data_IF_782647757732
#
_entry.id   IF_782647757732
#
_cell.length_a   1.000
_cell.length_b   1.000
_cell.length_c   1.000
_cell.angle_alpha   90.00
_cell.angle_beta   90.00
_cell.angle_gamma   90.00
#
_symmetry.space_group_name_H-M   'P 1'
#
loop_
_entity.id
_entity.type
_entity.pdbx_description
1 polymer ?
#
# COMPACT_ATOMS: atom_id res chain seq x y z
N UNK A 1 -2.85 14.00 20.37
CA UNK A 1 -3.00 14.29 18.57
C UNK A 1 -4.36 14.66 17.72
N UNK A 2 -5.05 15.61 17.65
CA UNK A 2 -5.91 15.21 17.32
C UNK A 2 -6.43 14.65 15.92
N UNK A 3 -8.03 14.28 16.11
CA UNK A 3 -8.60 13.47 14.80
C UNK A 3 -8.14 13.27 13.41
N UNK A 4 -8.28 15.00 13.14
CA UNK A 4 -8.03 15.08 11.30
C UNK A 4 -6.38 14.63 11.19
N UNK A 5 -5.18 15.06 12.37
CA UNK A 5 -3.90 14.56 11.97
C UNK A 5 -3.86 12.95 12.02
N UNK A 6 -4.23 12.41 13.00
CA UNK A 6 -4.58 10.78 13.15
C UNK A 6 -4.58 10.75 11.66
N UNK A 7 -6.18 11.02 11.08
CA UNK A 7 -6.75 10.00 9.92
C UNK A 7 -5.77 10.51 8.80
N UNK A 8 -5.23 11.76 8.56
CA UNK A 8 -4.17 12.52 7.74
C UNK A 8 -2.68 11.53 7.57
N UNK A 9 -2.47 11.27 9.01
CA UNK A 9 -0.73 10.89 9.27
C UNK A 9 -1.51 8.76 8.61
N UNK A 10 -2.22 8.41 9.08
CA UNK A 10 -2.56 7.23 8.37
C UNK A 10 -2.83 7.05 7.10
N UNK A 11 -2.99 8.06 6.57
CA UNK A 11 -3.11 8.07 4.93
C UNK A 11 -1.58 8.02 4.27
N UNK A 12 -1.23 9.09 4.90
CA UNK A 12 0.91 9.20 4.89
C UNK A 12 1.41 7.78 5.23
N UNK A 13 0.73 7.36 5.64
CA UNK A 13 1.92 5.92 6.18
C UNK A 13 1.09 4.52 4.94
N UNK A 14 0.47 4.94 3.85
CA UNK A 14 0.65 3.99 2.86
C UNK A 14 2.00 3.99 1.87
N UNK A 15 2.47 5.36 2.36
CA UNK A 15 3.99 5.36 1.35
C UNK A 15 4.85 5.38 2.77
N UNK A 16 4.53 4.49 3.85
CA UNK A 16 5.55 5.20 5.39
C UNK A 16 5.96 6.26 5.46
N UNK A 17 4.85 7.23 5.26
CA UNK A 17 5.38 8.43 5.69
C UNK A 17 4.20 9.14 6.55
N UNK A 18 4.62 9.18 7.88
CA UNK A 18 4.34 9.75 9.25
C UNK A 18 3.55 11.16 9.06
N UNK A 19 3.85 11.64 8.08
CA UNK A 19 3.20 13.43 8.37
C UNK A 19 1.88 13.49 7.53
N UNK A 20 1.03 14.54 8.28
CA UNK A 20 0.15 14.63 7.68
C UNK A 20 -0.04 15.61 7.08
N UNK A 21 0.82 16.36 6.28
CA UNK A 21 1.04 16.83 4.90
C UNK A 21 0.81 16.03 3.56
N UNK A 22 1.84 14.89 3.98
CA UNK A 22 1.75 13.48 3.44
C UNK A 22 0.46 13.02 2.90
N UNK A 23 -0.07 13.04 3.65
CA UNK A 23 -2.05 12.51 3.81
C UNK A 23 -2.49 13.33 3.48
N UNK A 24 -2.11 14.80 3.38
CA UNK A 24 -3.55 15.71 2.67
C UNK A 24 -3.01 15.60 1.33
N UNK A 25 -1.92 15.40 0.85
CA UNK A 25 -1.38 15.37 -0.69
C UNK A 25 -1.84 14.11 -1.68
N UNK A 26 -1.95 13.34 -0.74
CA UNK A 26 -2.32 11.71 -1.10
C UNK A 26 -3.94 12.01 -1.61
N UNK A 27 -4.48 12.61 -0.56
CA UNK A 27 -5.81 12.72 -0.57
C UNK A 27 -6.47 13.46 -1.84
N UNK A 28 -5.44 14.93 -1.80
CA UNK A 28 -5.75 15.64 -2.84
C UNK A 28 -5.65 14.72 -4.39
N UNK A 29 -4.49 14.09 -4.36
CA UNK A 29 -4.12 13.09 -5.28
C UNK A 29 -5.49 12.17 -5.90
N UNK A 30 -6.07 11.22 -4.46
CA UNK A 30 -7.13 10.74 -5.22
C UNK A 30 -8.65 11.21 -5.35
N UNK A 31 -8.53 12.44 -4.35
CA UNK A 31 -9.41 13.18 -4.96
C UNK A 31 -9.75 14.22 -6.25
N UNK A 32 -8.58 13.93 -6.94
CA UNK A 32 -8.69 15.03 -8.53
C UNK A 32 -8.73 13.65 -8.91
N UNK A 33 -8.62 12.50 -9.31
CA UNK A 33 -9.13 11.26 -9.83
C UNK A 33 -10.20 10.78 -9.85
N UNK A 34 -10.72 10.32 -8.77
CA UNK A 34 -11.77 9.38 -8.12
C UNK A 34 -12.15 10.23 -7.17
N UNK A 35 -13.12 10.91 -7.00
CA UNK A 35 -13.44 11.56 -5.33
C UNK A 35 -14.55 10.52 -5.07
N UNK A 36 -15.30 9.73 -5.43
CA UNK A 36 -15.80 8.42 -4.83
C UNK A 36 -14.90 7.53 -4.03
N UNK A 37 -13.59 7.28 -4.40
CA UNK A 37 -13.01 6.17 -3.91
C UNK A 37 -11.90 7.51 -2.89
N UNK A 38 -11.75 8.64 -3.22
CA UNK A 38 -11.46 9.35 -2.26
C UNK A 38 -12.61 9.32 -1.21
N UNK A 39 -13.66 9.28 -1.46
CA UNK A 39 -14.54 9.30 0.13
C UNK A 39 -14.65 8.51 0.30
N UNK A 40 -14.45 6.85 0.21
CA UNK A 40 -14.51 5.70 0.53
C UNK A 40 -12.99 5.45 1.67
N UNK A 41 -12.00 5.78 0.81
CA UNK A 41 -10.73 5.69 2.09
C UNK A 41 -10.80 6.85 2.98
N UNK A 42 -11.29 8.10 2.95
CA UNK A 42 -11.61 8.54 4.35
C UNK A 42 -12.61 8.14 5.08
N UNK A 43 -13.79 7.85 4.89
CA UNK A 43 -14.39 6.51 5.48
C UNK A 43 -13.94 5.73 6.21
N UNK A 44 -13.03 5.03 5.96
CA UNK A 44 -12.69 3.44 6.21
C UNK A 44 -11.31 3.90 7.43
N UNK A 45 -10.70 5.33 6.70
CA UNK A 45 -9.44 4.86 7.97
C UNK A 45 -10.30 6.06 8.95
N UNK A 46 -10.87 6.96 8.74
CA UNK A 46 -11.87 7.38 9.97
C UNK A 46 -12.21 6.23 10.97
N UNK A 47 -12.36 5.13 10.23
CA UNK A 47 -13.36 4.55 11.16
C UNK A 47 -12.17 3.64 11.56
N UNK A 48 -11.12 3.41 11.46
CA UNK A 48 -9.99 2.32 11.59
C UNK A 48 -9.23 3.47 12.72
N UNK A 49 -9.38 4.52 12.90
CA UNK A 49 -8.73 5.62 13.61
C UNK A 49 -9.60 6.12 14.85
N UNK A 50 -10.73 5.93 14.60
CA UNK A 50 -12.01 6.25 15.93
C UNK A 50 -11.98 4.85 16.50
N UNK A 51 -12.00 3.43 15.92
CA UNK A 51 -11.59 2.32 16.49
C UNK A 51 -10.41 1.86 17.69
N UNK A 52 -9.32 2.87 16.90
CA UNK A 52 -8.09 2.53 17.88
C UNK A 52 -8.39 3.63 19.14
N UNK A 53 -8.81 4.59 18.45
CA UNK A 53 -8.78 5.70 19.78
C UNK A 53 -9.73 5.06 20.72
N UNK A 54 -11.21 4.44 20.49
CA UNK A 54 -12.07 4.39 21.43
C UNK A 54 -11.62 2.77 22.51
N UNK A 55 -10.89 2.14 21.75
CA UNK A 55 -10.65 0.65 22.36
C UNK A 55 -8.91 1.21 23.04
N UNK A 56 -8.47 2.51 23.07
CA UNK A 56 -7.07 2.62 23.73
C UNK A 56 -6.15 1.76 23.38
N UNK A 57 -5.99 1.74 22.18
CA UNK A 57 -4.92 1.13 21.34
C UNK A 57 -3.52 2.15 21.44
N UNK A 58 -2.21 1.33 21.66
CA UNK A 58 -1.08 2.26 21.58
C UNK A 58 -0.94 3.46 20.83
N UNK A 59 -0.51 4.44 21.98
CA UNK A 59 -0.83 5.83 21.26
C UNK A 59 0.38 6.26 20.41
N UNK A 60 1.42 5.28 20.51
CA UNK A 60 2.16 5.75 19.92
C UNK A 60 2.21 5.29 17.97
N UNK A 61 1.26 4.04 18.07
CA UNK A 61 1.58 3.32 16.81
C UNK A 61 0.07 4.12 16.20
N UNK A 62 -0.69 5.35 16.93
CA UNK A 62 -2.12 5.72 16.90
C UNK A 62 -1.28 7.44 16.02
N UNK A 63 -0.51 7.41 16.36
CA UNK A 63 0.54 9.21 16.48
C UNK A 63 1.16 8.80 14.82
N UNK A 64 1.72 7.22 14.75
CA UNK A 64 2.72 6.88 13.61
C UNK A 64 1.06 6.08 12.22
N UNK A 65 0.23 6.77 12.41
CA UNK A 65 -1.37 6.48 11.69
C UNK A 65 -1.21 4.21 11.26
N UNK A 66 -0.58 3.69 12.00
CA UNK A 66 -0.82 2.58 12.25
C UNK A 66 -1.47 1.65 12.07
N UNK A 67 -2.68 2.18 12.80
CA UNK A 67 -4.09 1.61 12.94
C UNK A 67 -4.93 1.61 11.44
N UNK A 68 -4.91 3.33 11.33
CA UNK A 68 -5.65 3.91 9.70
C UNK A 68 -5.40 3.39 8.06
N UNK A 69 -3.73 3.34 7.87
CA UNK A 69 -3.47 3.38 6.45
C UNK A 69 -3.95 2.19 5.63
N UNK A 70 -3.92 0.69 6.51
CA UNK A 70 -4.49 -0.74 5.52
C UNK A 70 -6.11 -0.16 5.53
N UNK A 71 -6.97 0.47 6.20
CA UNK A 71 -8.32 0.88 6.23
C UNK A 71 -8.41 1.44 5.67
N UNK A 72 -7.77 2.93 5.18
CA UNK A 72 -7.35 3.51 3.73
C UNK A 72 -7.54 3.01 2.37
N UNK A 73 -6.46 1.73 2.67
CA UNK A 73 -6.18 1.02 1.40
C UNK A 73 -7.68 -0.20 0.97
N UNK A 74 -8.40 -0.73 2.74
CA UNK A 74 -9.11 -1.40 2.31
C UNK A 74 -10.53 -0.35 1.71
N UNK A 75 -10.92 1.49 2.19
CA UNK A 75 -12.10 1.56 1.65
C UNK A 75 -11.31 1.94 0.21
N UNK A 76 -9.93 2.30 -0.77
CA UNK A 76 -9.91 2.25 -1.91
C UNK A 76 -10.16 1.01 -2.81
N UNK A 77 -9.86 -0.10 -2.27
CA UNK A 77 -10.27 -1.53 -2.90
C UNK A 77 -11.62 -1.56 -3.46
N UNK A 78 -12.50 -1.27 -1.71
CA UNK A 78 -14.07 -1.46 -1.91
C UNK A 78 -14.85 -0.69 -3.26
N UNK A 79 -13.89 0.23 -3.27
CA UNK A 79 -14.22 1.53 -4.43
C UNK A 79 -13.97 1.30 -5.80
N UNK A 80 -13.00 0.58 -5.78
CA UNK A 80 -12.64 -0.02 -6.92
C UNK A 80 -13.31 -0.68 -7.25
N UNK A 81 -13.46 -1.97 -6.46
CA UNK A 81 -13.83 -3.17 -7.13
C UNK A 81 -15.36 -3.69 -6.89
N UNK A 82 -16.02 -2.93 -6.35
CA UNK A 82 -17.32 -3.44 -5.44
C UNK A 82 -18.31 -2.36 -6.20
N UNK A 83 -19.87 -2.28 -6.68
CA UNK A 83 -20.36 -1.55 -7.08
C UNK A 83 -20.81 -0.54 -6.54
N UNK A 84 -20.58 1.20 -6.61
CA UNK A 84 -20.59 2.30 -5.82
C UNK A 84 -22.23 2.43 -5.52
N UNK A 85 -22.14 2.49 -4.12
CA UNK A 85 -23.40 2.72 -3.08
C UNK A 85 -23.64 3.00 -1.69
N UNK A 86 -24.20 3.50 -1.37
CA UNK A 86 -24.47 3.33 0.38
C UNK A 86 -23.89 2.13 0.99
N UNK A 87 -24.47 1.11 0.88
CA UNK A 87 -23.91 0.12 0.99
C UNK A 87 -22.30 -0.06 1.05
N UNK A 88 -21.50 0.02 -0.01
CA UNK A 88 -20.62 0.02 -0.19
C UNK A 88 -19.26 1.19 0.68
N UNK A 89 -19.97 2.15 0.85
CA UNK A 89 -20.06 2.85 1.73
C UNK A 89 -19.99 2.62 3.42
N UNK A 90 -20.54 1.59 3.92
CA UNK A 90 -21.27 1.04 4.91
C UNK A 90 -20.04 0.32 5.16
N UNK A 91 -19.54 -0.29 4.08
CA UNK A 91 -19.12 -1.82 4.29
C UNK A 91 -17.26 -1.54 4.29
N UNK A 92 -17.10 -0.24 3.63
CA UNK A 92 -15.62 0.09 3.52
C UNK A 92 -15.28 1.13 5.05
N UNK A 93 -16.42 1.54 6.25
CA UNK A 93 -16.49 1.55 7.42
C UNK A 93 -15.99 0.49 8.16
N UNK A 94 -17.01 -0.59 8.48
CA UNK A 94 -17.06 -1.71 8.99
C UNK A 94 -15.76 -2.57 8.59
N UNK A 95 -15.16 -2.43 7.43
CA UNK A 95 -13.91 -3.39 7.21
C UNK A 95 -12.49 -2.68 7.30
N UNK A 96 -12.88 -1.27 7.31
CA UNK A 96 -11.88 -0.29 8.11
C UNK A 96 -11.99 -0.60 9.25
N UNK A 97 -12.56 -0.63 10.31
CA UNK A 97 -12.41 -0.77 11.93
C UNK A 97 -12.39 -2.01 11.97
N UNK A 98 -12.43 -3.46 10.80
CA UNK A 98 -12.14 -4.21 11.03
C UNK A 98 -11.04 -4.57 11.10
N UNK A 99 -10.38 -3.83 9.94
CA UNK A 99 -8.57 -3.81 9.64
C UNK A 99 -7.75 -3.58 10.41
N UNK A 100 -8.35 -2.45 11.23
CA UNK A 100 -8.01 -1.66 12.71
C UNK A 100 -7.48 -3.25 13.55
N UNK A 101 -8.87 -3.86 13.84
CA UNK A 101 -8.59 -4.65 14.97
C UNK A 101 -7.85 -6.01 14.86
N UNK A 102 -7.78 -6.47 12.64
CA UNK A 102 -6.56 -7.28 12.54
C UNK A 102 -5.30 -6.74 12.68
N UNK A 103 -4.93 -5.98 12.50
CA UNK A 103 -3.56 -4.92 13.26
C UNK A 103 -3.44 -5.22 14.17
N UNK A 104 -4.25 -4.87 15.05
CA UNK A 104 -3.94 -4.88 16.58
C UNK A 104 -3.61 -5.88 17.44
N UNK A 105 -4.41 -7.24 16.68
CA UNK A 105 -4.26 -8.75 17.29
C UNK A 105 -2.87 -9.30 16.48
N UNK A 106 -2.35 -8.91 15.35
CA UNK A 106 -1.00 -9.12 14.71
C UNK A 106 0.17 -8.88 15.17
N UNK A 107 -0.32 -7.37 15.85
CA UNK A 107 1.31 -6.50 16.78
C UNK A 107 0.68 -7.44 18.03
N UNK A 108 0.13 -7.76 18.35
CA UNK A 108 0.03 -9.06 19.65
C UNK A 108 1.25 -9.82 19.94
N UNK A 109 1.03 -10.70 18.45
CA UNK A 109 1.01 -11.92 17.88
C UNK A 109 2.31 -12.05 17.46
N UNK A 110 3.14 -11.27 16.64
CA UNK A 110 4.05 -10.96 15.82
C UNK A 110 4.92 -9.85 16.26
N UNK A 111 6.63 -10.32 15.81
CA UNK A 111 7.36 -9.22 16.35
C UNK A 111 8.09 -8.14 15.31
N UNK A 112 7.43 -8.72 13.67
CA UNK A 112 7.87 -7.85 12.41
C UNK A 112 6.65 -7.00 12.43
N UNK A 113 7.43 -6.44 10.95
CA UNK A 113 5.93 -5.74 10.40
C UNK A 113 5.05 -6.15 9.78
N UNK A 114 3.87 -5.72 10.22
CA UNK A 114 2.61 -6.05 9.59
C UNK A 114 2.16 -5.89 7.92
N UNK A 115 3.20 -4.56 7.70
CA UNK A 115 2.98 -3.99 6.40
C UNK A 115 1.17 -3.67 6.31
N UNK A 116 1.03 -3.90 4.63
CA UNK A 116 -0.62 -4.02 4.23
C UNK A 116 -1.23 -5.41 4.59
N UNK A 117 -0.70 -6.45 5.54
CA UNK A 117 -0.77 -7.76 5.34
C UNK A 117 -2.79 -7.73 6.07
N UNK A 118 -2.89 -6.31 7.14
CA UNK A 118 -4.59 -6.46 7.54
C UNK A 118 -5.52 -6.29 6.29
N UNK A 119 -5.38 -5.41 5.47
CA UNK A 119 -5.77 -4.92 4.05
C UNK A 119 -6.08 -6.00 3.27
N UNK A 120 -4.83 -6.80 2.80
CA UNK A 120 -4.70 -8.02 1.99
C UNK A 120 -5.56 -9.29 2.51
N UNK A 121 -5.46 -9.88 3.85
CA UNK A 121 -6.60 -10.22 4.41
C UNK A 121 -7.77 -10.48 4.21
N UNK A 122 -8.23 -8.95 4.80
CA UNK A 122 -9.81 -8.81 4.15
C UNK A 122 -9.69 -8.56 2.71
N UNK A 123 -9.23 -8.29 1.44
CA UNK A 123 -9.37 -8.02 0.41
C UNK A 123 -9.08 -9.24 -1.00
N UNK A 124 -8.15 -9.48 -0.27
CA UNK A 124 -7.74 -10.80 -1.55
C UNK A 124 -8.46 -11.97 -1.45
N UNK A 125 -9.33 -12.23 0.00
CA UNK A 125 -10.03 -13.62 -0.27
C UNK A 125 -11.38 -13.61 -0.50
N UNK A 126 -11.98 -12.03 -0.96
CA UNK A 126 -13.32 -11.62 -1.44
C UNK A 126 -13.04 -11.71 -2.61
N UNK A 127 -11.79 -11.12 -2.94
CA UNK A 127 -11.66 -10.97 -4.67
C UNK A 127 -11.67 -12.40 -5.43
N UNK A 128 -10.76 -13.35 -4.71
CA UNK A 128 -10.84 -14.60 -5.30
C UNK A 128 -11.78 -15.19 -4.77
N UNK A 129 -12.78 -15.24 -4.13
CA UNK A 129 -14.21 -15.69 -4.22
C UNK A 129 -15.34 -15.50 -5.17
N UNK A 130 -15.35 -14.07 -5.20
CA UNK A 130 -15.76 -13.37 -6.56
C UNK A 130 -15.49 -13.61 -7.78
N UNK A 131 -14.23 -14.42 -7.66
CA UNK A 131 -13.46 -14.85 -9.43
C UNK A 131 -13.04 -13.15 -9.69
N UNK A 132 -12.76 -12.35 -9.36
CA UNK A 132 -12.09 -11.50 -9.65
C UNK A 132 -10.73 -11.75 -10.17
N UNK A 133 -10.68 -11.79 -11.82
CA UNK A 133 -9.00 -11.79 -12.29
C UNK A 133 -8.70 -10.54 -12.50
N UNK A 134 -7.55 -10.43 -13.28
CA UNK A 134 -6.95 -9.38 -13.87
C UNK A 134 -7.54 -9.41 -15.03
N UNK A 135 -7.86 -8.00 -15.61
CA UNK A 135 -8.03 -7.39 -16.64
C UNK A 135 -7.51 -7.77 -17.36
N UNK A 136 -8.06 -8.37 -18.62
CA UNK A 136 -6.86 -9.13 -20.03
C UNK A 136 -6.98 -7.70 -20.87
N UNK A 137 -7.48 -6.51 -20.72
CA UNK A 137 -7.18 -5.32 -21.55
C UNK A 137 -7.00 -4.22 -20.47
N UNK A 138 -6.21 -3.92 -20.68
CA UNK A 138 -5.72 -2.38 -19.58
C UNK A 138 -5.78 -0.94 -19.93
N UNK A 139 -6.47 0.14 -19.91
CA UNK A 139 -6.42 1.63 -20.44
C UNK A 139 -4.84 2.02 -20.50
N UNK A 140 -4.79 2.50 -22.20
CA UNK A 140 -3.64 3.15 -22.68
C UNK A 140 -3.01 4.36 -22.04
N UNK A 141 -2.04 4.72 -22.58
CA UNK A 141 -1.84 6.37 -22.49
C UNK A 141 -1.35 6.85 -21.12
N UNK A 142 -0.74 5.55 -20.47
CA UNK A 142 0.02 5.90 -19.32
C UNK A 142 1.58 5.79 -18.91
N UNK A 143 2.46 6.45 -18.49
CA UNK A 143 3.56 6.71 -18.27
C UNK A 143 4.67 5.99 -17.13
N UNK A 144 5.13 4.46 -17.84
CA UNK A 144 5.49 3.57 -16.88
C UNK A 144 5.83 4.00 -15.37
N UNK A 145 7.14 5.22 -15.28
CA UNK A 145 7.58 5.50 -13.96
C UNK A 145 6.79 6.56 -12.94
N UNK A 146 5.80 6.93 -13.05
CA UNK A 146 5.04 7.36 -12.75
C UNK A 146 3.60 6.78 -12.49
N UNK A 147 3.04 6.12 -13.29
CA UNK A 147 1.80 4.99 -12.68
C UNK A 147 2.07 4.04 -11.78
N UNK A 148 3.45 3.52 -12.00
CA UNK A 148 3.80 2.55 -10.83
C UNK A 148 3.53 3.41 -8.94
N UNK A 149 4.14 4.54 -8.79
CA UNK A 149 3.91 5.39 -7.81
C UNK A 149 2.34 5.25 -7.59
N UNK A 150 1.53 5.74 -8.71
CA UNK A 150 0.36 5.95 -8.50
C UNK A 150 -0.72 4.77 -8.14
N UNK A 151 -0.35 3.76 -8.47
CA UNK A 151 -0.70 2.44 -8.25
C UNK A 151 -0.91 1.98 -6.76
N UNK A 152 0.09 2.81 -5.88
CA UNK A 152 0.16 2.37 -4.11
C UNK A 152 -0.97 2.46 -3.75
N UNK A 153 -1.88 3.84 -4.32
CA UNK A 153 -3.28 3.71 -4.15
C UNK A 153 -4.42 3.36 -5.54
N UNK A 154 -3.88 2.39 -5.91
CA UNK A 154 -4.78 2.38 -6.85
C UNK A 154 -5.29 2.76 -8.52
N UNK A 155 -4.22 4.05 -8.45
CA UNK A 155 -4.75 5.28 -9.43
C UNK A 155 -3.43 5.30 -10.10
N UNK A 156 -3.16 4.98 -11.48
CA UNK A 156 -1.89 5.06 -12.17
C UNK A 156 -2.18 6.25 -12.84
N UNK A 157 -3.13 7.18 -12.65
CA UNK A 157 -3.46 8.33 -13.28
C UNK A 157 -2.09 9.41 -12.54
N UNK A 158 -1.12 10.41 -13.08
CA UNK A 158 -0.12 11.49 -12.95
C UNK A 158 -0.05 12.32 -12.48
N UNK A 159 -1.55 12.58 -11.57
CA UNK A 159 -2.23 13.92 -10.44
C UNK A 159 -2.18 12.70 -9.31
N UNK A 160 -2.29 11.74 -8.94
CA UNK A 160 -1.73 11.12 -7.76
C UNK A 160 -0.43 10.59 -7.77
N UNK A 161 0.01 10.24 -8.82
CA UNK A 161 1.41 9.52 -8.83
C UNK A 161 2.58 11.41 -8.23
N UNK A 162 2.16 12.43 -9.21
CA UNK A 162 2.72 13.43 -8.51
C UNK A 162 2.64 13.54 -6.78
N UNK A 163 1.56 13.49 -6.69
CA UNK A 163 1.24 13.81 -5.03
C UNK A 163 1.69 12.69 -4.72
N UNK A 164 1.97 11.19 -4.71
CA UNK A 164 2.97 10.19 -3.95
C UNK A 164 4.25 10.82 -4.06
N UNK A 165 4.63 11.44 -4.92
CA UNK A 165 5.84 11.43 -5.19
C UNK A 165 6.48 12.88 -4.65
N UNK A 166 5.68 13.51 -4.05
CA UNK A 166 5.70 15.28 -3.17
C UNK A 166 5.40 14.47 -1.57
N UNK A 167 4.41 13.61 -1.48
CA UNK A 167 4.06 12.93 -0.07
C UNK A 167 5.76 12.00 0.28
N UNK A 168 6.43 11.16 -0.85
CA UNK A 168 7.83 10.83 -0.39
C UNK A 168 8.87 11.91 -0.39
N UNK A 169 8.64 12.73 -0.93
CA UNK A 169 10.21 14.54 -0.81
C UNK A 169 9.65 14.48 0.68
N UNK A 170 8.37 14.20 1.07
CA UNK A 170 8.63 14.72 2.32
C UNK A 170 9.15 13.82 3.97
N UNK A 171 9.60 12.63 3.67
CA UNK A 171 9.95 11.75 4.08
C UNK A 171 11.81 11.76 4.02
N UNK A 172 12.17 12.38 3.14
CA UNK A 172 13.53 12.88 2.05
C UNK A 172 13.91 12.01 0.78
N UNK A 173 14.73 12.43 -0.06
CA UNK A 173 14.86 12.44 -1.72
C UNK A 173 15.44 10.54 -1.53
N UNK A 174 15.58 10.25 -0.66
CA UNK A 174 15.78 8.55 -0.46
C UNK A 174 14.93 8.10 -0.74
N UNK A 175 14.31 8.59 0.10
CA UNK A 175 12.02 7.80 -0.44
C UNK A 175 11.91 7.70 -1.23
N UNK A 176 11.77 8.98 -2.41
CA UNK A 176 11.87 8.85 -3.65
C UNK A 176 12.43 8.57 -4.75
N UNK A 177 14.27 8.29 -4.60
CA UNK A 177 14.46 7.47 -4.96
C UNK A 177 14.40 5.96 -5.05
N UNK A 178 14.04 5.70 -4.15
CA UNK A 178 14.03 3.93 -4.03
C UNK A 178 12.41 3.61 -4.62
N UNK A 179 11.67 4.84 -4.39
CA UNK A 179 10.23 4.42 -5.05
C UNK A 179 10.43 4.16 -6.39
N UNK A 180 10.91 4.78 -7.34
CA UNK A 180 11.23 5.03 -8.54
C UNK A 180 12.75 3.60 -8.71
N UNK A 181 13.59 3.22 -8.25
CA UNK A 181 14.36 2.08 -8.58
C UNK A 181 13.70 0.79 -8.25
N UNK A 182 13.04 0.59 -7.09
CA UNK A 182 11.80 -0.33 -6.86
C UNK A 182 10.86 -0.45 -8.63
N UNK A 183 10.28 0.71 -8.62
CA UNK A 183 9.42 0.61 -10.04
C UNK A 183 9.98 -0.38 -11.17
N UNK A 184 11.04 -0.03 -11.48
CA UNK A 184 12.19 0.07 -12.52
C UNK A 184 12.63 -1.47 -12.57
N UNK A 185 13.61 -1.82 -10.99
CA UNK A 185 13.64 -3.03 -11.06
C UNK A 185 12.38 -3.80 -11.13
N UNK A 186 11.32 -3.55 -10.28
CA UNK A 186 10.35 -4.77 -10.51
C UNK A 186 9.85 -5.41 -11.51
N UNK A 187 9.03 -4.18 -12.44
CA UNK A 187 9.05 -3.95 -13.89
C UNK A 187 9.68 -4.67 -14.77
N UNK A 188 11.51 -4.28 -14.38
CA UNK A 188 12.07 -5.48 -15.35
C UNK A 188 12.23 -6.80 -15.08
N UNK A 189 12.20 -6.87 -13.86
CA UNK A 189 11.97 -8.17 -13.46
C UNK A 189 10.60 -9.22 -14.01
N UNK A 190 9.75 -8.40 -14.14
CA UNK A 190 8.39 -9.29 -15.35
C UNK A 190 8.38 -9.22 -16.23
N UNK A 191 9.35 -8.42 -16.69
CA UNK A 191 9.58 -8.04 -18.17
C UNK A 191 10.69 -9.52 -18.43
N UNK A 192 11.63 -9.47 -17.86
CA UNK A 192 12.52 -10.88 -18.33
C UNK A 192 11.41 -11.90 -18.16
N UNK A 193 10.68 -11.85 -17.32
CA UNK A 193 9.52 -12.73 -16.99
C UNK A 193 8.61 -13.09 -18.09
N UNK A 194 8.93 -12.57 -19.39
CA UNK A 194 7.64 -12.30 -20.43
C UNK A 194 6.19 -12.10 -20.13
N UNK A 195 5.85 -10.55 -19.14
CA UNK A 195 4.42 -10.60 -18.69
C UNK A 195 4.40 -9.45 -19.63
N UNK A 196 3.18 -9.14 -19.80
CA UNK A 196 2.46 -8.17 -20.84
C UNK A 196 3.15 -6.72 -20.62
N UNK A 197 3.91 -5.88 -21.43
CA UNK A 197 4.20 -4.76 -21.09
C UNK A 197 3.01 -3.65 -21.33
N UNK A 198 1.90 -4.16 -21.48
CA UNK A 198 1.12 -3.59 -21.14
C UNK A 198 0.26 -2.93 -19.74
N UNK A 199 0.68 -3.79 -18.87
CA UNK A 199 0.85 -3.84 -17.69
C UNK A 199 2.17 -3.64 -16.87
N UNK A 200 3.36 -3.01 -17.07
CA UNK A 200 4.12 -2.05 -17.17
C UNK A 200 3.99 -0.86 -17.06
N UNK A 201 3.05 -0.74 -18.45
CA UNK A 201 3.07 1.00 -18.73
C UNK A 201 1.53 1.30 -17.77
N UNK A 202 0.50 0.43 -17.46
CA UNK A 202 -0.36 0.84 -16.78
C UNK A 202 0.04 0.96 -15.37
N UNK A 203 0.95 0.86 -14.44
CA UNK A 203 2.37 0.51 -13.56
C UNK A 203 1.70 -0.26 -12.52
N UNK A 204 1.15 -1.85 -12.92
CA UNK A 204 0.61 -2.74 -12.37
C UNK A 204 2.05 -3.42 -11.94
N UNK A 205 2.92 -3.87 -13.11
CA UNK A 205 4.33 -4.33 -12.79
C UNK A 205 5.32 -4.12 -11.39
N UNK A 206 4.77 -2.43 -11.15
CA UNK A 206 6.10 -1.36 -10.46
C UNK A 206 5.42 -1.16 -8.89
N UNK A 207 4.34 -1.21 -8.49
CA UNK A 207 3.71 -0.73 -7.14
C UNK A 207 4.52 -1.51 -6.44
N UNK A 208 4.00 -3.03 -6.13
CA UNK A 208 4.65 -3.80 -5.60
C UNK A 208 6.10 -3.63 -5.11
N UNK A 209 7.12 -3.07 -6.00
CA UNK A 209 8.36 -2.72 -6.22
C UNK A 209 8.73 -1.66 -5.58
N UNK A 210 8.06 -0.74 -6.11
CA UNK A 210 7.80 0.81 -4.90
C UNK A 210 7.86 0.68 -3.28
N UNK A 211 6.85 -0.08 -3.06
CA UNK A 211 6.48 -0.27 -1.74
C UNK A 211 8.00 -1.36 -0.88
N UNK A 212 8.35 -2.51 -1.70
CA UNK A 212 9.04 -3.54 -1.24
C UNK A 212 10.56 -2.56 -0.68
N UNK A 213 10.91 -1.88 -2.08
CA UNK A 213 12.54 -0.95 -2.32
C UNK A 213 12.27 -0.24 -0.76
N UNK A 214 11.20 1.37 -0.96
CA UNK A 214 10.94 2.01 0.08
C UNK A 214 11.31 1.50 1.36
N UNK A 215 10.50 0.11 1.81
CA UNK A 215 10.33 -0.30 3.11
C UNK A 215 11.90 -0.84 3.43
N UNK A 216 12.22 -1.67 2.68
CA UNK A 216 13.88 -2.05 3.36
C UNK A 216 14.96 -1.02 3.28
N UNK A 217 14.67 0.51 2.66
CA UNK A 217 15.39 1.79 2.94
C UNK A 217 14.67 2.57 4.04
N UNK A 218 13.27 2.77 3.93
CA UNK A 218 12.70 2.62 5.48
C UNK A 218 13.65 1.87 6.80
N UNK A 219 13.66 0.98 6.53
CA UNK A 219 14.48 -0.19 7.81
C UNK A 219 15.58 0.12 8.29
N UNK A 220 16.44 1.11 7.36
CA UNK A 220 17.78 1.67 7.26
C UNK A 220 18.86 0.68 6.43
N UNK A 221 18.50 -0.37 6.09
CA UNK A 221 19.21 -0.90 5.58
C UNK A 221 20.22 -1.02 4.29
N UNK A 222 21.49 -2.02 4.02
CA UNK A 222 22.20 -1.33 2.87
C UNK A 222 21.20 -1.10 1.82
N UNK A 223 21.69 -0.50 0.82
CA UNK A 223 20.88 -0.67 -0.50
C UNK A 223 20.68 -1.72 -1.19
N UNK A 224 21.50 -2.73 -1.29
CA UNK A 224 21.18 -4.02 -2.13
C UNK A 224 20.16 -4.62 -1.46
N UNK A 225 19.44 -4.75 -0.31
CA UNK A 225 18.06 -4.95 0.20
C UNK A 225 16.89 -4.67 -0.53
N UNK A 226 17.19 -3.28 -0.55
CA UNK A 226 16.03 -2.68 -1.41
C UNK A 226 16.00 -3.10 -2.83
N UNK A 227 17.23 -3.58 -3.09
CA UNK A 227 17.09 -4.06 -4.81
C UNK A 227 16.62 -5.75 -4.80
N UNK A 228 16.85 -6.32 -3.70
CA UNK A 228 16.71 -7.71 -3.50
C UNK A 228 15.42 -7.55 -3.27
N UNK A 229 14.72 -6.71 -2.47
CA UNK A 229 13.04 -6.79 -1.71
C UNK A 229 12.67 -6.35 -3.31
N UNK A 230 12.88 -5.55 -4.16
CA UNK A 230 12.08 -5.52 -5.22
C UNK A 230 12.63 -6.16 -6.59
N UNK A 231 13.64 -7.34 -6.93
CA UNK A 231 13.53 -8.09 -7.32
C UNK A 231 13.04 -9.26 -7.02
N UNK A 232 13.05 -9.27 -5.66
CA UNK A 232 11.42 -10.32 -5.12
C UNK A 232 9.99 -10.17 -5.45
N UNK A 233 9.37 -8.96 -5.23
CA UNK A 233 8.54 -8.64 -5.57
C UNK A 233 7.98 -8.48 -6.67
N UNK A 234 9.13 -8.57 -7.71
CA UNK A 234 8.87 -8.51 -9.42
C UNK A 234 8.60 -9.82 -9.51
N UNK A 235 9.35 -11.18 -9.10
CA UNK A 235 9.22 -12.49 -9.22
C UNK A 235 7.80 -12.89 -9.20
N UNK A 236 7.04 -12.24 -7.75
CA UNK A 236 6.08 -12.90 -7.00
C UNK A 236 4.87 -12.10 -8.12
N UNK A 237 5.19 -10.90 -8.65
CA UNK A 237 4.46 -10.31 -9.54
C UNK A 237 3.85 -10.58 -10.65
N UNK A 238 5.43 -11.37 -11.38
CA UNK A 238 5.11 -11.57 -12.50
C UNK A 238 4.50 -13.51 -12.81
N UNK A 239 4.77 -14.01 -11.44
CA UNK A 239 3.54 -15.25 -10.94
C UNK A 239 2.25 -15.09 -10.71
N UNK A 240 2.04 -14.03 -10.35
CA UNK A 240 0.84 -13.81 -9.79
C UNK A 240 -0.05 -13.51 -11.39
N UNK A 241 0.59 -12.46 -12.05
CA UNK A 241 -0.05 -12.20 -13.33
C UNK A 241 -0.17 -12.67 -14.06
N UNK A 242 0.82 -14.05 -14.20
CA UNK A 242 0.72 -14.82 -15.45
C UNK A 242 -0.74 -16.07 -14.84
N UNK A 243 -0.85 -16.11 -13.71
CA UNK A 243 -1.80 -17.43 -13.63
C UNK A 243 -3.41 -16.53 -12.75
N UNK A 244 -3.32 -15.07 -13.41
CA UNK A 244 -4.70 -14.36 -12.95
C UNK A 244 -4.80 -13.58 -11.95
N UNK A 245 -4.24 -13.98 -11.10
CA UNK A 245 -4.63 -13.75 -9.71
C UNK A 245 -4.69 -12.42 -9.57
N UNK A 246 -5.34 -11.83 -8.43
CA UNK A 246 -5.31 -10.52 -8.03
C UNK A 246 -4.42 -10.88 -7.15
N UNK A 247 -3.08 -9.56 -6.76
CA UNK A 247 -1.99 -9.48 -6.09
C UNK A 247 -2.28 -8.57 -4.94
N UNK A 248 -2.70 -7.36 -5.30
CA UNK A 248 -2.86 -6.12 -4.34
C UNK A 248 -1.53 -6.14 -3.57
N UNK A 249 -1.20 -5.81 -2.66
CA UNK A 249 0.63 -5.84 -2.00
C UNK A 249 1.23 -6.99 -1.22
N UNK A 250 0.65 -7.93 -1.68
CA UNK A 250 0.74 -9.11 -1.33
C UNK A 250 2.24 -9.59 -1.80
N UNK A 251 2.88 -9.40 -3.03
CA UNK A 251 4.10 -9.45 -3.36
C UNK A 251 5.15 -8.74 -2.70
N UNK A 252 4.58 -6.94 -2.01
CA UNK A 252 5.37 -6.16 -1.27
C UNK A 252 5.92 -7.24 -0.34
N UNK A 253 4.45 -7.44 0.88
CA UNK A 253 4.39 -8.39 2.33
C UNK A 253 5.42 -9.07 2.09
N UNK A 254 4.93 -9.91 1.39
CA UNK A 254 6.02 -10.88 1.19
C UNK A 254 7.45 -11.67 1.07
N UNK A 255 7.64 -10.24 -0.36
CA UNK A 255 9.07 -10.10 -0.15
C UNK A 255 9.93 -9.37 0.70
N UNK A 256 9.12 -8.70 1.35
CA UNK A 256 10.04 -7.37 2.74
C UNK A 256 10.31 -8.74 3.67
N UNK A 257 9.55 -9.56 4.15
CA UNK A 257 9.20 -10.51 5.54
C UNK A 257 10.22 -11.85 5.06
N UNK A 258 10.38 -11.88 3.37
CA UNK A 258 11.99 -12.82 3.04
C UNK A 258 13.17 -12.27 3.63
N UNK A 259 13.16 -10.89 2.98
CA UNK A 259 14.48 -10.52 3.71
C UNK A 259 14.51 -9.90 4.71
N UNK A 260 13.37 -10.08 5.95
CA UNK A 260 13.72 -10.04 6.97
C UNK A 260 14.29 -10.97 8.00
N UNK A 261 13.60 -12.79 6.93
CA UNK A 261 13.88 -13.70 7.63
C UNK A 261 15.31 -14.21 7.30
N UNK A 262 15.87 -13.41 5.72
CA UNK A 262 17.33 -13.92 5.55
C UNK A 262 18.27 -13.03 6.52
N UNK A 263 17.82 -11.90 7.45
CA UNK A 263 18.58 -11.31 7.90
C UNK A 263 18.45 -11.49 9.76
N UNK A 264 18.18 -12.81 9.80
CA UNK A 264 17.49 -12.71 11.17
C UNK A 264 16.60 -11.95 12.11
N UNK A 265 16.13 -11.05 11.15
CA UNK A 265 15.66 -9.73 11.87
C UNK A 265 14.06 -9.46 12.07
N UNK A 266 13.67 -11.01 11.64
CA UNK A 266 12.05 -11.24 11.55
C UNK A 266 11.75 -10.62 13.15
N UNK A 267 12.34 -10.64 14.44
CA UNK A 267 12.21 -10.26 15.84
C UNK A 267 12.22 -9.02 16.51
N UNK A 268 13.30 -8.18 15.52
CA UNK A 268 13.99 -6.87 15.83
C UNK A 268 13.18 -5.43 15.65
N UNK A 269 11.76 -5.80 15.26
CA UNK A 269 10.91 -4.83 15.60
C UNK A 269 10.77 -4.35 16.49
N UNK A 270 11.16 -3.49 17.18
CA UNK A 270 11.14 -2.33 18.09
C UNK A 270 11.51 -1.26 17.70
N UNK A 271 10.32 -0.37 17.62
CA UNK A 271 10.62 1.23 17.60
C UNK A 271 11.76 1.68 18.67
N UNK A 272 12.74 2.07 18.00
CA UNK A 272 13.74 2.45 19.28
C UNK A 272 12.94 3.36 20.06
N UNK A 273 13.03 3.08 21.76
CA UNK A 273 12.15 4.03 22.54
C UNK A 273 13.21 5.32 22.10
#
# INVERSE_FOLDING_TARGET
MGLLSALLVSIGQIYFVNRPLAGLLITLGVLWAAPYMALAMLIAALSGVLVAHCLEFDAQLQAEGCYGFNAALVGLALALFAPPGVGMLVASAVLGALSCLIYAFLRMKVRFPCYTLPFNLLVLPWLYWNGHRLVDEIPQGYDFSLSAIGQVVFLPDTVPAIMGCAALLLAGIGMLGWAFAGAVITSGTALLLLVNPDYINFGLTGYNGVLAAIAMFWHGFKPGWSIVAAVLAGLMTAIMLKTGLPMLTMPFVLSCWLCLALRGRLCDYRTNT
#
